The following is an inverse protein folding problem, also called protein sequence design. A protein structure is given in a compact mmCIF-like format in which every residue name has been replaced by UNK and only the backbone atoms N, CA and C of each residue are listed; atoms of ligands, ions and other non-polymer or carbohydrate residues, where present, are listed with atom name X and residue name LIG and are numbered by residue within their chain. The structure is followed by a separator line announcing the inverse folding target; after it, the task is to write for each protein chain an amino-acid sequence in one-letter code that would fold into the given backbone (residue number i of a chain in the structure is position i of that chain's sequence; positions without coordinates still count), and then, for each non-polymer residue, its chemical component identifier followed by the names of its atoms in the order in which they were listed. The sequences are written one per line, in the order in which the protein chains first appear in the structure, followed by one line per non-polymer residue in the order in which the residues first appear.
data_IF_789536862057
#
_entry.id   IF_789536862057
#
_cell.length_a   1.000
_cell.length_b   1.000
_cell.length_c   1.000
_cell.angle_alpha   90.00
_cell.angle_beta   90.00
_cell.angle_gamma   90.00
#
_symmetry.space_group_name_H-M   'P 1'
#
loop_
_entity.id
_entity.type
_entity.pdbx_description
1 polymer ?
#
# COMPACT_ATOMS: atom_id res chain seq x y z
N UNK A 1 1.25 -7.45 -25.27
CA UNK A 1 2.72 -6.82 -25.33
C UNK A 1 3.79 -7.11 -24.16
N UNK A 2 4.66 -8.51 -25.29
CA UNK A 2 5.33 -9.94 -24.68
C UNK A 2 6.74 -9.23 -25.05
N UNK A 3 7.91 -9.14 -23.78
CA UNK A 3 9.15 -9.69 -24.06
C UNK A 3 9.79 -10.41 -24.56
N UNK A 4 9.45 -11.54 -25.74
CA UNK A 4 10.07 -11.97 -26.14
C UNK A 4 11.13 -12.52 -26.35
N UNK A 5 12.32 -11.40 -26.41
CA UNK A 5 13.75 -12.18 -26.84
C UNK A 5 14.26 -12.18 -25.22
N UNK A 6 13.91 -11.61 -23.95
CA UNK A 6 14.03 -11.72 -22.57
C UNK A 6 13.80 -13.17 -22.13
N UNK A 7 12.13 -13.67 -22.21
CA UNK A 7 11.89 -14.93 -22.06
C UNK A 7 12.67 -16.09 -22.61
N UNK A 8 13.43 -15.59 -24.61
CA UNK A 8 14.28 -16.83 -24.87
C UNK A 8 15.55 -16.94 -24.37
N UNK A 9 16.23 -15.51 -23.86
CA UNK A 9 17.78 -15.56 -23.13
C UNK A 9 17.60 -16.41 -21.42
N UNK A 10 16.13 -16.17 -20.97
CA UNK A 10 15.86 -17.13 -19.62
C UNK A 10 15.82 -18.32 -20.26
N UNK A 11 15.01 -18.94 -21.06
CA UNK A 11 15.18 -19.91 -21.80
C UNK A 11 15.89 -20.84 -21.79
N UNK A 12 16.86 -20.07 -22.70
CA UNK A 12 18.16 -20.69 -23.36
C UNK A 12 19.52 -20.71 -21.78
N UNK A 13 19.29 -19.99 -20.48
CA UNK A 13 19.87 -19.94 -19.63
C UNK A 13 21.43 -19.28 -19.66
N UNK A 14 20.99 -18.25 -20.58
CA UNK A 14 22.15 -17.10 -20.83
C UNK A 14 22.09 -15.94 -19.38
N UNK A 15 20.46 -16.00 -19.16
CA UNK A 15 20.65 -15.07 -17.80
C UNK A 15 19.79 -15.50 -16.79
N UNK A 16 20.63 -15.57 -15.74
CA UNK A 16 19.76 -16.50 -14.81
C UNK A 16 18.39 -15.28 -13.95
N UNK A 17 17.44 -15.85 -13.02
CA UNK A 17 16.36 -15.58 -13.07
C UNK A 17 16.59 -14.13 -12.43
N UNK A 18 17.93 -13.77 -11.37
CA UNK A 18 17.52 -12.41 -10.87
C UNK A 18 18.24 -10.95 -12.25
N UNK A 19 18.63 -11.76 -13.30
CA UNK A 19 19.34 -10.85 -14.39
C UNK A 19 18.14 -10.80 -15.44
N UNK A 20 16.90 -11.80 -15.43
CA UNK A 20 16.09 -11.10 -15.89
C UNK A 20 14.71 -10.80 -15.77
N UNK A 21 14.72 -10.38 -14.10
CA UNK A 21 13.99 -9.67 -13.43
C UNK A 21 14.25 -8.14 -13.27
N UNK A 22 15.88 -8.18 -13.27
CA UNK A 22 16.63 -6.84 -13.80
C UNK A 22 16.56 -6.23 -14.95
N UNK A 23 15.91 -6.57 -16.03
CA UNK A 23 16.30 -6.70 -17.68
C UNK A 23 14.04 -5.90 -17.66
N UNK A 24 13.73 -6.85 -17.29
CA UNK A 24 12.04 -6.63 -17.51
C UNK A 24 12.17 -5.43 -16.55
N UNK A 25 12.70 -4.89 -15.10
CA UNK A 25 12.43 -3.94 -14.60
C UNK A 25 12.85 -2.63 -15.53
N UNK A 26 13.61 -2.89 -16.11
CA UNK A 26 15.02 -1.95 -16.85
C UNK A 26 13.99 -1.73 -18.14
N UNK A 27 12.91 -2.49 -19.24
CA UNK A 27 12.04 -2.77 -19.77
C UNK A 27 11.40 -1.34 -19.88
N UNK A 28 10.86 -0.76 -21.85
CA UNK A 28 9.87 0.39 -22.04
C UNK A 28 8.38 -0.39 -21.17
N UNK A 29 8.43 -1.82 -21.23
CA UNK A 29 7.41 -1.80 -20.97
C UNK A 29 6.73 -1.84 -19.43
N UNK A 30 7.46 -1.90 -18.87
CA UNK A 30 7.71 -1.50 -17.12
C UNK A 30 7.85 -0.31 -16.93
N UNK A 31 8.87 0.78 -17.43
CA UNK A 31 9.02 2.21 -17.35
C UNK A 31 7.27 2.64 -17.54
N UNK A 32 6.80 2.45 -19.05
CA UNK A 32 5.29 2.80 -19.39
C UNK A 32 4.21 2.66 -18.38
N UNK A 33 3.92 1.47 -17.87
CA UNK A 33 3.37 0.97 -16.64
C UNK A 33 3.29 1.52 -15.79
N UNK A 34 4.63 1.80 -14.67
CA UNK A 34 4.95 2.32 -13.60
C UNK A 34 5.31 3.33 -13.08
N UNK A 35 6.49 3.73 -14.34
CA UNK A 35 7.05 4.98 -14.19
C UNK A 35 7.06 6.42 -14.92
N UNK A 36 6.40 6.64 -16.11
CA UNK A 36 6.02 7.37 -16.77
C UNK A 36 4.89 8.37 -16.57
N UNK A 37 3.84 7.36 -15.72
CA UNK A 37 2.53 7.87 -15.29
C UNK A 37 2.17 7.65 -13.58
N UNK A 38 3.51 8.04 -12.97
CA UNK A 38 3.63 7.90 -11.59
C UNK A 38 4.09 8.90 -11.05
N UNK A 39 4.28 9.18 -9.74
CA UNK A 39 5.35 10.48 -9.12
C UNK A 39 6.00 9.75 -8.55
N UNK A 40 6.76 9.97 -8.61
CA UNK A 40 8.50 9.11 -8.03
C UNK A 40 8.18 8.30 -6.68
N UNK A 41 7.75 8.64 -5.84
CA UNK A 41 7.51 8.00 -4.28
C UNK A 41 6.35 6.89 -5.08
N UNK A 42 5.51 6.61 -5.42
CA UNK A 42 4.56 5.82 -5.89
C UNK A 42 5.38 5.09 -6.93
N UNK A 43 6.31 5.25 -7.26
CA UNK A 43 7.60 4.40 -8.30
C UNK A 43 8.04 3.67 -7.30
N UNK A 44 8.96 3.71 -6.65
CA UNK A 44 9.78 3.58 -5.51
C UNK A 44 8.60 2.21 -4.23
N UNK A 45 7.45 3.42 -4.13
CA UNK A 45 6.26 1.98 -3.29
C UNK A 45 6.55 0.90 -4.20
N UNK A 46 6.12 0.46 -5.59
CA UNK A 46 6.20 -0.29 -6.45
C UNK A 46 7.15 -0.97 -6.61
N UNK A 47 8.39 -0.11 -7.01
CA UNK A 47 9.83 -0.81 -7.10
C UNK A 47 9.96 -2.15 -6.11
N UNK A 48 9.97 -1.29 -4.68
CA UNK A 48 9.76 -2.25 -3.59
C UNK A 48 8.81 -3.32 -3.54
N UNK A 49 7.84 -3.10 -3.70
CA UNK A 49 6.55 -4.11 -3.94
C UNK A 49 6.96 -5.45 -5.11
N UNK A 50 7.27 -4.87 -6.03
CA UNK A 50 7.70 -5.90 -6.89
C UNK A 50 9.29 -6.55 -7.69
N UNK A 51 9.78 -6.04 -6.73
CA UNK A 51 11.27 -6.65 -6.43
C UNK A 51 11.73 -6.93 -5.03
N UNK A 52 11.34 -6.35 -4.29
CA UNK A 52 11.64 -6.93 -2.87
C UNK A 52 10.31 -7.61 -1.93
N UNK A 53 9.47 -7.74 -2.81
CA UNK A 53 8.16 -8.50 -2.53
C UNK A 53 7.88 -7.79 -1.34
N UNK A 54 8.29 -6.71 -0.56
CA UNK A 54 7.41 -6.19 0.97
C UNK A 54 7.56 -4.21 0.46
N UNK A 55 6.65 -3.97 1.72
CA UNK A 55 6.50 -2.67 1.48
C UNK A 55 7.63 -1.41 2.03
N UNK A 56 8.14 -0.21 2.01
CA UNK A 56 8.70 0.37 2.84
C UNK A 56 8.90 0.62 4.47
N UNK A 57 9.65 0.29 4.89
CA UNK A 57 9.81 0.72 6.25
C UNK A 57 9.90 1.92 7.03
N UNK A 58 10.81 2.63 6.22
CA UNK A 58 10.69 3.83 6.54
C UNK A 58 11.03 5.08 5.37
N UNK A 59 10.80 6.32 5.34
CA UNK A 59 10.87 7.34 4.79
C UNK A 59 12.12 7.37 4.19
N UNK A 60 13.47 6.94 4.85
CA UNK A 60 14.51 7.49 4.74
C UNK A 60 14.58 6.02 3.23
N UNK A 61 14.40 4.86 3.31
CA UNK A 61 14.14 4.20 1.88
C UNK A 61 14.27 5.06 0.81
N UNK A 62 12.98 5.90 0.82
CA UNK A 62 12.07 6.78 -0.39
C UNK A 62 13.32 7.64 -0.59
N UNK A 63 13.67 8.16 0.24
CA UNK A 63 14.54 9.63 -0.04
C UNK A 63 15.98 9.09 -0.36
N UNK A 64 16.37 7.78 -0.02
CA UNK A 64 17.59 7.04 -0.64
C UNK A 64 17.24 6.52 -2.43
N UNK A 65 16.53 5.96 -2.65
CA UNK A 65 15.73 5.87 -3.80
C UNK A 65 15.52 7.26 -4.58
N UNK A 66 15.21 7.85 -4.03
CA UNK A 66 14.68 9.63 -4.81
C UNK A 66 16.19 10.01 -4.99
N UNK A 67 17.21 10.14 -4.06
CA UNK A 67 18.22 10.44 -4.21
C UNK A 67 19.23 9.93 -5.26
N UNK A 68 19.25 8.89 -5.21
CA UNK A 68 19.95 7.50 -6.52
C UNK A 68 19.21 7.75 -7.84
N UNK A 69 17.99 7.59 -8.00
CA UNK A 69 17.05 8.27 -9.17
C UNK A 69 17.91 9.63 -9.54
N UNK A 70 17.63 10.94 -9.02
CA UNK A 70 18.11 11.84 -9.32
C UNK A 70 19.64 11.96 -9.95
N UNK A 71 20.59 11.43 -8.84
CA UNK A 71 21.69 11.52 -9.40
C UNK A 71 22.54 10.40 -10.83
N UNK A 72 21.40 9.45 -10.95
CA UNK A 72 22.41 8.13 -11.50
C UNK A 72 21.13 7.73 -12.42
N UNK A 73 19.85 8.42 -12.62
CA UNK A 73 18.88 8.04 -12.82
C UNK A 73 18.23 6.87 -12.69
N UNK A 74 17.30 6.26 -13.95
CA UNK A 74 16.22 4.85 -13.46
C UNK A 74 16.75 4.06 -13.34
N UNK A 75 17.97 3.74 -14.35
CA UNK A 75 18.04 1.94 -14.65
C UNK A 75 19.42 2.05 -13.01
N UNK A 76 20.46 3.11 -12.72
CA UNK A 76 20.86 3.05 -11.47
C UNK A 76 19.78 2.53 -10.34
N UNK A 77 19.19 3.10 -10.08
CA UNK A 77 18.13 3.06 -9.19
C UNK A 77 17.24 1.40 -9.22
N UNK A 78 17.27 1.06 -10.23
CA UNK A 78 16.38 -0.70 -10.40
C UNK A 78 17.64 -1.25 -9.80
N UNK A 79 18.82 -1.22 -10.31
CA UNK A 79 19.93 -2.08 -9.92
C UNK A 79 20.22 -1.98 -8.57
N UNK A 80 19.83 -0.76 -7.60
CA UNK A 80 19.92 -0.43 -6.33
C UNK A 80 19.40 -1.63 -5.37
N UNK A 81 18.13 -1.99 -5.76
CA UNK A 81 17.47 -2.76 -5.29
C UNK A 81 17.36 -4.29 -5.90
N UNK A 82 17.89 -4.33 -6.73
CA UNK A 82 18.83 -6.11 -7.45
C UNK A 82 19.87 -6.65 -6.66
N UNK A 83 20.79 -5.56 -6.17
CA UNK A 83 22.30 -5.54 -6.19
C UNK A 83 22.35 -5.07 -4.49
N UNK A 84 21.29 -5.53 -3.74
CA UNK A 84 21.23 -5.37 -2.20
C UNK A 84 21.35 -6.55 -1.89
N UNK A 85 22.01 -6.60 -0.42
CA UNK A 85 22.00 -7.72 0.12
C UNK A 85 21.26 -8.66 0.00
N UNK A 86 19.86 -7.75 0.63
CA UNK A 86 18.65 -8.09 1.05
C UNK A 86 18.10 -9.02 -0.47
N UNK A 87 18.02 -8.72 -1.64
CA UNK A 87 17.49 -9.64 -2.81
C UNK A 87 18.35 -10.53 -2.87
N UNK A 88 19.80 -10.55 -2.60
CA UNK A 88 20.62 -12.06 -2.50
C UNK A 88 20.29 -13.07 -1.33
N UNK A 89 20.38 -12.42 0.20
CA UNK A 89 19.36 -13.58 1.11
C UNK A 89 18.42 -13.61 0.98
N UNK A 90 17.52 -13.14 0.33
CA UNK A 90 15.81 -13.74 0.00
C UNK A 90 15.42 -14.91 -1.47
N UNK A 91 16.43 -14.24 -2.69
CA UNK A 91 15.89 -15.00 -3.78
C UNK A 91 17.10 -15.29 -4.38
N UNK A 92 18.31 -14.80 -4.41
CA UNK A 92 19.52 -15.29 -4.74
C UNK A 92 19.31 -15.03 -6.53
N UNK A 93 20.19 -16.05 -7.11
CA UNK A 93 19.91 -15.52 -8.79
C UNK A 93 18.96 -16.55 -9.20
N UNK A 94 18.21 -17.63 -9.11
CA UNK A 94 17.60 -18.67 -9.60
C UNK A 94 16.01 -18.29 -8.73
N UNK A 95 15.79 -18.10 -7.75
CA UNK A 95 13.96 -17.55 -7.17
C UNK A 95 13.89 -16.74 -7.96
N UNK A 96 12.37 -16.43 -8.21
CA UNK A 96 11.63 -15.50 -8.68
C UNK A 96 11.08 -14.71 -7.58
N UNK A 97 11.22 -13.25 -7.14
CA UNK A 97 10.80 -12.42 -6.00
C UNK A 97 9.00 -12.94 -5.78
N UNK A 98 8.82 -12.76 -4.59
CA UNK A 98 7.54 -13.11 -4.03
C UNK A 98 7.27 -12.34 -2.54
N UNK A 99 5.96 -12.10 -2.74
CA UNK A 99 5.18 -11.38 -1.43
C UNK A 99 6.00 -11.86 -0.19
N UNK A 100 6.86 -10.85 0.51
CA UNK A 100 7.14 -11.26 1.78
C UNK A 100 7.12 -10.41 2.55
N UNK A 101 6.41 -9.60 3.00
CA UNK A 101 5.80 -8.46 3.73
C UNK A 101 4.58 -8.76 4.46
N UNK A 102 4.17 -10.19 4.39
CA UNK A 102 2.86 -10.75 5.31
C UNK A 102 3.63 -11.64 6.32
N UNK A 103 5.20 -12.26 6.37
CA UNK A 103 5.64 -12.85 6.98
C UNK A 103 6.51 -11.88 7.85
N UNK A 104 6.74 -12.24 9.48
CA UNK A 104 7.37 -11.97 10.72
C UNK A 104 8.89 -12.54 10.01
N UNK A 105 10.10 -11.64 9.84
CA UNK A 105 11.31 -12.17 9.48
C UNK A 105 12.00 -10.77 10.60
N UNK A 106 13.38 -11.87 11.13
CA UNK A 106 13.96 -11.33 12.41
C UNK A 106 14.63 -9.98 11.29
N UNK A 107 14.70 -8.64 11.74
CA UNK A 107 14.93 -7.35 11.54
C UNK A 107 13.72 -6.35 11.03
N UNK A 108 12.89 -6.72 10.62
CA UNK A 108 11.53 -6.37 9.87
C UNK A 108 10.92 -5.58 10.57
N UNK A 109 10.35 -4.25 10.63
CA UNK A 109 9.64 -3.44 11.15
C UNK A 109 8.09 -3.82 11.06
N UNK A 110 7.39 -4.28 12.02
CA UNK A 110 5.94 -5.01 12.43
C UNK A 110 4.61 -3.62 11.44
N UNK A 111 5.57 -2.55 11.06
CA UNK A 111 4.67 -1.34 10.37
C UNK A 111 4.54 -2.18 9.02
N UNK A 112 5.51 -2.36 8.34
CA UNK A 112 5.60 -2.89 7.18
C UNK A 112 4.28 -3.97 6.39
N UNK A 113 4.13 -4.96 7.58
CA UNK A 113 2.97 -5.90 7.51
C UNK A 113 1.25 -5.03 7.20
N UNK A 114 1.09 -3.83 7.84
CA UNK A 114 0.00 -2.68 7.67
C UNK A 114 0.71 -2.49 6.06
N UNK A 115 1.19 -1.61 6.43
CA UNK A 115 1.46 -0.68 4.67
C UNK A 115 1.49 -2.27 3.57
N UNK A 116 2.23 -2.72 3.44
CA UNK A 116 1.49 -4.38 2.58
C UNK A 116 0.21 -3.91 2.33
N UNK A 117 -0.94 -4.46 2.80
CA UNK A 117 -2.30 -4.23 2.64
C UNK A 117 -2.79 -3.19 2.05
N UNK A 118 -2.17 -2.06 2.13
CA UNK A 118 -2.40 -0.33 1.38
C UNK A 118 -1.67 -0.81 -0.66
N UNK A 119 -0.90 -1.38 -0.59
CA UNK A 119 -0.09 -1.75 -2.03
C UNK A 119 -0.75 -2.77 -2.62
N UNK A 120 -1.29 -4.11 -1.92
CA UNK A 120 -1.34 -5.27 -2.10
C UNK A 120 -3.02 -5.38 -2.03
N UNK A 121 -3.95 -5.72 -2.61
CA UNK A 121 -5.67 -5.74 -2.39
C UNK A 121 -6.08 -7.19 -3.17
N UNK A 122 -5.05 -8.66 -2.80
CA UNK A 122 -5.07 -9.95 -3.18
C UNK A 122 -5.18 -10.40 -4.96
N UNK A 123 -5.45 -10.98 -5.10
CA UNK A 123 -4.94 -11.70 -6.69
C UNK A 123 -5.55 -11.58 -7.59
N UNK A 124 -6.99 -11.09 -7.38
CA UNK A 124 -7.53 -10.30 -8.41
C UNK A 124 -7.59 -8.57 -8.47
N UNK A 125 -5.92 -8.52 -8.34
CA UNK A 125 -6.18 -7.17 -8.61
C UNK A 125 -4.76 -6.52 -9.65
N UNK A 126 -4.73 -5.49 -9.90
CA UNK A 126 -3.80 -4.79 -10.32
C UNK A 126 -3.15 -3.51 -9.83
N UNK A 127 -1.99 -3.15 -9.93
CA UNK A 127 -1.39 -1.89 -9.42
C UNK A 127 -1.37 -0.77 -9.83
N UNK A 128 -2.66 -0.98 -11.30
CA UNK A 128 -3.12 0.13 -12.33
C UNK A 128 -4.45 0.29 -11.74
N UNK A 129 -5.09 -0.57 -11.34
CA UNK A 129 -6.82 -0.77 -11.41
C UNK A 129 -6.98 -0.52 -10.54
N UNK A 130 -5.79 -0.36 -9.08
CA UNK A 130 -7.01 0.38 -7.63
C UNK A 130 -7.43 1.48 -8.10
N UNK A 131 -8.64 1.58 -6.59
CA UNK A 131 -9.27 2.45 -6.35
C UNK A 131 -8.32 3.99 -6.28
N UNK A 132 -7.21 4.28 -5.94
CA UNK A 132 -6.65 5.17 -6.01
C UNK A 132 -5.69 6.15 -6.26
N UNK A 133 -5.86 5.02 -7.85
CA UNK A 133 -5.40 4.94 -9.60
C UNK A 133 -3.55 5.43 -8.94
N UNK A 134 -2.92 6.30 -9.65
CA UNK A 134 -1.39 6.80 -9.62
C UNK A 134 -1.19 7.00 -8.02
N UNK A 135 -1.77 7.64 -6.91
CA UNK A 135 -1.52 8.31 -6.45
C UNK A 135 -0.25 7.42 -5.32
N UNK A 136 0.46 7.82 -4.70
CA UNK A 136 1.31 7.10 -3.63
C UNK A 136 0.43 6.87 -2.32
N UNK A 137 0.29 5.54 -1.75
CA UNK A 137 -0.23 5.22 -0.59
C UNK A 137 0.22 5.13 0.84
N UNK A 138 1.40 5.36 0.86
CA UNK A 138 2.33 5.56 1.81
C UNK A 138 3.19 6.83 2.16
N UNK A 139 2.51 7.49 1.58
CA UNK A 139 3.76 9.07 1.48
C UNK A 139 3.53 9.65 2.55
N UNK A 140 2.11 9.60 3.04
CA UNK A 140 1.47 10.25 4.30
C UNK A 140 1.88 9.60 5.72
N UNK A 141 2.04 8.27 5.30
CA UNK A 141 2.31 6.76 6.68
C UNK A 141 3.60 7.03 6.97
N UNK A 142 4.62 7.45 5.74
CA UNK A 142 5.95 7.31 5.98
C UNK A 142 6.58 8.80 6.74
N UNK A 143 6.28 9.39 6.03
CA UNK A 143 6.58 11.04 6.55
C UNK A 143 5.68 11.44 7.95
N UNK A 144 4.55 10.66 8.63
CA UNK A 144 4.55 10.67 9.89
C UNK A 144 4.66 9.94 10.66
N UNK A 145 5.64 8.56 10.06
CA UNK A 145 5.51 7.25 10.25
C UNK A 145 4.47 6.77 11.33
N UNK A 146 3.30 6.97 11.14
CA UNK A 146 2.38 6.60 11.53
C UNK A 146 1.82 4.89 10.42
N UNK A 147 0.40 4.26 10.98
CA UNK A 147 0.16 2.89 10.53
C UNK A 147 -1.07 3.32 10.29
N UNK A 148 -1.64 2.91 8.35
CA UNK A 148 -3.07 2.69 8.59
C UNK A 148 -3.99 1.53 8.85
N UNK A 149 -4.92 1.68 9.71
CA UNK A 149 -6.00 0.22 10.17
C UNK A 149 -5.74 -0.74 8.54
N UNK A 150 -6.14 -1.46 8.63
CA UNK A 150 -6.05 -3.01 7.84
C UNK A 150 -7.47 -2.86 7.41
N UNK A 151 -7.77 -2.63 6.23
CA UNK A 151 -8.46 -2.63 5.53
C UNK A 151 -9.18 -3.70 4.11
N UNK A 152 -9.86 -4.76 4.65
CA UNK A 152 -9.94 -5.75 3.74
C UNK A 152 -10.04 -5.54 2.01
N UNK A 153 -9.78 -6.63 1.28
CA UNK A 153 -9.89 -6.26 -0.18
C UNK A 153 -11.44 -6.39 -0.63
N UNK A 154 -12.09 -5.89 -1.76
CA UNK A 154 -13.13 -6.01 -2.34
C UNK A 154 -13.11 -7.76 -2.34
N UNK A 155 -14.87 -8.06 -1.65
CA UNK A 155 -15.36 -9.36 -1.52
C UNK A 155 -15.34 -10.19 0.14
N UNK A 156 -14.05 -9.62 0.62
CA UNK A 156 -13.75 -9.94 1.75
C UNK A 156 -13.95 -8.65 3.05
N UNK A 157 -14.23 -7.18 2.87
CA UNK A 157 -15.12 -6.67 3.38
C UNK A 157 -15.78 -5.54 2.76
N UNK A 158 -16.76 -5.57 3.52
CA UNK A 158 -18.41 -4.50 3.30
C UNK A 158 -17.46 -3.11 2.67
N UNK A 159 -16.23 -2.70 3.99
CA UNK A 159 -15.85 -0.84 3.60
C UNK A 159 -14.76 -1.42 3.08
N UNK A 160 -14.77 -2.46 2.52
CA UNK A 160 -13.29 -1.89 1.24
C UNK A 160 -12.77 -0.86 0.81
N UNK A 161 -13.77 -0.12 0.13
CA UNK A 161 -13.82 1.43 -0.62
C UNK A 161 -13.05 2.60 0.33
N UNK A 162 -13.26 2.26 1.33
CA UNK A 162 -12.83 3.23 2.45
C UNK A 162 -11.70 3.78 2.05
N UNK A 163 -11.37 5.03 2.07
CA UNK A 163 -9.75 5.96 1.70
C UNK A 163 -10.06 6.83 2.97
N UNK A 164 -8.78 7.09 3.79
CA UNK A 164 -8.36 8.00 4.13
C UNK A 164 -8.85 9.65 3.87
N UNK A 165 -9.40 10.76 4.29
CA UNK A 165 -8.96 12.32 3.65
C UNK A 165 -7.53 12.90 3.32
N UNK A 166 -7.16 12.95 1.95
CA UNK A 166 -6.03 13.82 1.64
C UNK A 166 -5.90 14.86 2.41
N UNK A 167 -6.99 15.69 3.05
CA UNK A 167 -6.91 16.98 3.88
C UNK A 167 -6.70 17.03 5.31
N UNK A 168 -6.71 15.30 6.09
CA UNK A 168 -6.68 15.15 7.28
C UNK A 168 -7.32 15.48 8.07
N UNK A 169 -9.12 15.76 7.79
CA UNK A 169 -9.59 16.34 8.38
C UNK A 169 -10.30 15.70 9.66
N UNK A 170 -10.01 14.60 9.89
CA UNK A 170 -10.44 13.80 11.27
C UNK A 170 -9.21 14.14 11.97
N UNK A 171 -9.27 14.39 13.24
CA UNK A 171 -8.09 14.16 14.89
C UNK A 171 -7.43 12.65 14.59
N UNK A 172 -6.44 13.06 14.47
CA UNK A 172 -5.74 11.36 14.97
C UNK A 172 -5.49 11.20 16.57
N UNK A 173 -5.57 12.03 17.62
CA UNK A 173 -6.11 12.42 19.15
C UNK A 173 -7.45 12.78 19.14
N UNK A 174 -7.90 12.58 20.71
CA UNK A 174 -8.43 13.22 21.19
C UNK A 174 -8.05 14.13 22.08
N UNK A 175 -8.51 15.58 23.11
CA UNK A 175 -8.50 16.45 23.84
C UNK A 175 -8.43 15.66 25.25
N UNK A 176 -8.97 14.11 25.22
CA UNK A 176 -9.37 13.56 26.53
C UNK A 176 -8.66 12.32 27.25
N UNK A 177 -8.02 12.44 28.25
CA UNK A 177 -7.30 11.17 28.73
C UNK A 177 -8.42 10.04 28.74
N UNK A 178 -7.73 8.98 28.38
CA UNK A 178 -8.67 8.33 28.87
C UNK A 178 -8.77 7.43 30.02
N UNK A 179 -9.91 7.85 30.67
CA UNK A 179 -10.41 6.88 31.63
C UNK A 179 -10.82 5.52 31.24
N UNK A 180 -10.79 4.33 32.08
CA UNK A 180 -11.13 3.17 32.45
C UNK A 180 -12.24 2.69 31.75
N UNK A 181 -12.97 3.51 31.30
CA UNK A 181 -14.62 3.50 31.24
C UNK A 181 -14.58 4.51 29.77
N UNK A 182 -13.78 4.82 29.77
CA UNK A 182 -13.87 6.24 28.23
C UNK A 182 -13.36 6.03 27.10
N UNK A 183 -12.54 4.80 27.04
CA UNK A 183 -12.16 4.27 25.57
C UNK A 183 -13.12 5.00 24.53
N UNK A 184 -12.05 5.89 22.97
CA UNK A 184 -12.86 6.02 22.40
C UNK A 184 -12.08 5.43 21.18
N UNK A 185 -13.29 4.87 19.81
CA UNK A 185 -13.03 3.71 19.14
C UNK A 185 -13.09 4.68 17.57
N UNK A 186 -12.16 4.75 16.88
CA UNK A 186 -12.14 5.42 15.28
C UNK A 186 -12.80 4.34 14.69
N UNK A 187 -13.94 4.74 14.25
CA UNK A 187 -14.75 4.14 13.28
C UNK A 187 -13.95 5.08 11.59
N UNK A 188 -13.91 3.95 10.91
CA UNK A 188 -13.98 4.04 9.35
C UNK A 188 -14.50 3.61 8.57
N UNK A 189 -15.68 4.52 7.52
CA UNK A 189 -16.91 4.00 6.74
C UNK A 189 -16.44 4.68 5.70
N UNK A 190 -17.07 3.84 4.88
CA UNK A 190 -17.45 3.97 3.44
C UNK A 190 -19.08 3.67 3.38
N UNK A 191 -19.41 4.74 1.65
CA UNK A 191 -20.42 4.56 1.18
C UNK A 191 -21.85 4.81 1.91
N UNK A 192 -22.06 6.15 2.19
CA UNK A 192 -23.06 6.18 3.06
C UNK A 192 -24.49 6.58 1.67
N UNK A 193 -25.38 6.53 1.76
CA UNK A 193 -26.47 6.41 0.71
C UNK A 193 -27.79 6.91 1.73
N UNK A 194 -28.58 8.29 1.91
CA UNK A 194 -29.50 8.46 1.75
C UNK A 194 -30.69 8.52 1.06
N UNK A 195 -31.94 7.68 1.27
CA UNK A 195 -33.06 8.06 0.06
C UNK A 195 -33.17 9.00 -0.28
N UNK A 196 -32.88 10.36 -0.33
CA UNK A 196 -33.11 11.39 -1.33
C UNK A 196 -32.29 12.42 -1.10
N UNK A 197 -31.07 11.89 -1.58
CA UNK A 197 -29.11 12.29 -1.34
C UNK A 197 -28.75 11.71 -3.13
N UNK A 198 -28.37 12.45 -3.87
CA UNK A 198 -27.58 11.70 -4.60
C UNK A 198 -27.01 10.72 -4.36
N UNK A 199 -27.16 9.74 -4.81
CA UNK A 199 -25.76 8.34 -4.88
C UNK A 199 -24.48 8.77 -4.93
N UNK A 200 -23.73 9.64 -3.98
CA UNK A 200 -22.68 9.96 -4.61
C UNK A 200 -21.47 8.71 -4.17
N UNK A 201 -21.18 7.91 -5.50
CA UNK A 201 -20.37 6.75 -5.65
C UNK A 201 -19.62 6.89 -4.70
N UNK A 202 -18.83 7.52 -3.81
CA UNK A 202 -17.59 7.38 -3.30
C UNK A 202 -17.63 8.20 -1.89
N UNK A 203 -17.81 8.21 -0.51
CA UNK A 203 -18.06 8.85 0.68
C UNK A 203 -16.82 8.13 1.63
N UNK A 204 -16.37 8.82 1.84
CA UNK A 204 -15.42 7.83 3.02
C UNK A 204 -15.87 8.63 4.49
N UNK A 205 -16.24 8.22 5.76
CA UNK A 205 -16.07 9.34 6.87
C UNK A 205 -14.76 8.97 7.83
N UNK A 206 -14.17 9.39 8.83
CA UNK A 206 -14.01 8.63 9.75
C UNK A 206 -14.63 9.46 11.39
N UNK A 207 -15.16 8.58 12.59
CA UNK A 207 -15.82 9.73 13.47
C UNK A 207 -14.61 8.87 14.45
N UNK A 208 -14.74 9.74 15.79
CA UNK A 208 -14.21 9.36 16.84
C UNK A 208 -15.61 9.28 17.81
N UNK A 209 -15.51 7.93 18.48
CA UNK A 209 -16.91 7.60 18.93
C UNK A 209 -16.44 7.24 20.40
N UNK A 210 -16.92 7.52 21.50
CA UNK A 210 -16.74 7.15 22.83
C UNK A 210 -17.53 5.48 22.90
N UNK A 211 -17.00 4.27 23.55
CA UNK A 211 -17.42 3.12 23.95
C UNK A 211 -19.33 2.73 24.16
N UNK A 212 -19.61 3.71 24.95
CA UNK A 212 -20.90 3.66 25.08
C UNK A 212 -21.62 4.16 24.19
N UNK A 213 -21.36 4.80 23.27
CA UNK A 213 -22.27 5.53 21.86
C UNK A 213 -21.80 4.30 20.72
N UNK A 214 -20.93 3.32 20.74
CA UNK A 214 -20.15 2.76 19.31
C UNK A 214 -21.53 1.81 19.22
N UNK A 215 -22.46 0.99 20.14
CA UNK A 215 -23.52 0.58 19.43
C UNK A 215 -25.05 1.02 18.37
N UNK A 216 -25.12 2.53 19.40
CA UNK A 216 -25.91 3.33 18.44
C UNK A 216 -25.40 4.20 16.79
N UNK A 217 -24.54 4.34 17.33
CA UNK A 217 -23.32 4.62 15.89
C UNK A 217 -23.35 3.96 15.34
N UNK A 218 -22.96 2.95 15.28
CA UNK A 218 -23.23 1.45 13.86
C UNK A 218 -24.08 1.20 13.55
N UNK A 219 -25.31 1.53 14.48
CA UNK A 219 -26.85 0.98 13.86
C UNK A 219 -26.96 2.21 13.06
N UNK A 220 -26.89 3.73 13.59
CA UNK A 220 -27.09 4.44 12.28
C UNK A 220 -26.45 4.79 11.61
N UNK A 221 -24.90 4.46 11.14
CA UNK A 221 -24.52 3.96 10.28
C UNK A 221 -24.90 2.78 9.30
N UNK A 222 -25.18 2.07 9.61
CA UNK A 222 -26.13 0.84 8.93
C UNK A 222 -27.44 1.22 8.14
N UNK A 223 -28.52 1.82 9.15
CA UNK A 223 -29.64 3.06 8.80
C UNK A 223 -29.15 3.83 7.38
N UNK A 224 -27.98 4.82 7.41
CA UNK A 224 -27.92 5.21 6.85
C UNK A 224 -27.44 4.66 5.40
N UNK A 225 -27.20 3.19 5.44
CA UNK A 225 -26.36 2.65 4.45
C UNK A 225 -24.71 2.35 4.26
N UNK A 226 -24.54 3.31 4.95
CA UNK A 226 -22.55 2.71 5.52
C UNK A 226 -22.37 1.68 5.81
N UNK A 227 -20.99 1.75 5.08
CA UNK A 227 -20.32 0.31 5.11
C UNK A 227 -18.60 0.25 5.88
N UNK A 228 -18.92 -0.23 7.35
CA UNK A 228 -17.48 0.15 7.91
C UNK A 228 -16.42 -0.59 7.34
N UNK A 229 -15.48 0.00 7.40
CA UNK A 229 -14.10 -0.39 6.97
C UNK A 229 -13.04 -1.08 8.03
N UNK A 230 -12.78 -0.16 9.42
CA UNK A 230 -12.15 -0.65 10.36
C UNK A 230 -12.89 -0.05 11.62
N UNK A 231 -12.48 -0.79 12.89
CA UNK A 231 -12.92 0.15 13.93
C UNK A 231 -11.47 -0.53 14.94
N UNK A 232 -11.01 1.01 14.89
CA UNK A 232 -9.68 0.78 16.04
C UNK A 232 -10.14 1.66 17.26
N UNK A 233 -8.96 1.38 17.99
CA UNK A 233 -8.81 2.24 19.39
C UNK A 233 -7.88 3.56 19.05
N UNK A 234 -8.56 4.62 19.28
CA UNK A 234 -8.16 6.18 18.89
C UNK A 234 -7.16 6.51 20.04
#
# INVERSE_FOLDING_TARGET
ERLTGLESLLCNGSLTVREFVRAVAKSELYKSKFLYNSFQTRVIELNLKHLLGRAPYDESEVIYHLDLYQNKGFEADIDSYIDSAEYDENFGDFIVPYYRGFSTQTGQKVVGFTRMFRLYRGYANSDRAQVEGKASRLASELALNSVSAVVGPSGGSEGWAYRASEKGVTPNKTFRSPTREGRIYRLEVSGMNLPRYPKVRRISKELLVPYEKLSDTLQQINKMGGKVASITLA
#
